data_IF_104033394910
#
_entry.id   IF_104033394910
#
_cell.length_a   1.000
_cell.length_b   1.000
_cell.length_c   1.000
_cell.angle_alpha   90.00
_cell.angle_beta   90.00
_cell.angle_gamma   90.00
#
_symmetry.space_group_name_H-M   'P 1'
#
loop_
_entity.id
_entity.type
_entity.pdbx_description
1 polymer ?
#
# COMPACT_ATOMS: atom_id res chain seq x y z
N UNK A 1 55.29 48.74 -4.22
CA UNK A 1 53.78 48.71 -4.49
C UNK A 1 52.71 47.73 -3.89
N UNK A 2 51.70 48.40 -4.32
CA UNK A 2 50.65 48.17 -3.09
C UNK A 2 49.61 46.17 -2.71
N UNK A 3 49.80 46.14 -2.15
CA UNK A 3 49.02 45.17 -1.17
C UNK A 3 47.18 45.53 -1.57
N UNK A 4 46.70 44.63 -2.31
CA UNK A 4 45.24 44.98 -2.59
C UNK A 4 44.78 43.71 -1.52
N UNK A 5 44.69 44.99 -0.60
CA UNK A 5 43.04 43.77 0.11
C UNK A 5 41.75 43.87 -0.43
N UNK A 6 41.21 42.73 -1.01
CA UNK A 6 39.93 42.71 -1.24
C UNK A 6 39.24 41.88 -0.15
N UNK A 7 38.69 43.61 0.19
CA UNK A 7 36.93 43.18 0.73
C UNK A 7 36.33 42.79 -0.14
N UNK A 8 35.49 41.43 0.85
CA UNK A 8 33.88 41.45 0.17
C UNK A 8 33.19 41.45 0.76
N UNK A 9 32.50 42.78 0.39
CA UNK A 9 31.23 43.34 0.72
C UNK A 9 29.90 42.35 1.91
N UNK A 10 29.93 43.06 2.89
CA UNK A 10 28.32 42.68 3.26
C UNK A 10 27.44 41.67 3.02
N UNK A 11 26.70 40.86 3.88
CA UNK A 11 25.63 39.44 3.66
C UNK A 11 24.13 40.84 3.42
N UNK A 12 23.67 40.53 2.36
CA UNK A 12 22.48 40.91 1.89
C UNK A 12 21.12 40.78 3.22
N UNK A 13 21.20 41.60 3.95
CA UNK A 13 19.87 40.96 4.89
C UNK A 13 19.01 42.02 4.25
N UNK A 14 17.95 40.59 4.02
CA UNK A 14 16.80 40.60 3.67
C UNK A 14 15.49 40.25 4.66
N UNK A 15 14.78 41.11 5.43
CA UNK A 15 13.91 40.87 6.23
C UNK A 15 12.72 40.50 5.81
N UNK A 16 12.68 39.52 5.96
CA UNK A 16 10.90 38.73 5.66
C UNK A 16 10.88 37.41 7.20
N UNK A 17 10.27 38.93 8.20
CA UNK A 17 8.71 37.94 8.74
C UNK A 17 9.69 36.75 9.72
N UNK A 18 10.21 36.99 10.73
CA UNK A 18 10.20 37.03 12.37
C UNK A 18 10.11 35.14 13.04
N UNK A 19 10.72 34.48 12.04
CA UNK A 19 11.81 34.19 12.33
C UNK A 19 13.14 33.79 11.92
N UNK A 20 14.13 33.81 13.14
CA UNK A 20 15.68 33.04 12.79
C UNK A 20 16.23 31.88 12.82
N UNK A 21 16.19 31.62 11.36
CA UNK A 21 16.66 30.28 10.53
C UNK A 21 18.35 30.31 10.37
N UNK A 22 18.72 30.55 11.77
CA UNK A 22 20.23 29.76 11.73
C UNK A 22 20.22 28.60 11.16
N UNK A 23 20.72 28.51 9.61
CA UNK A 23 21.08 27.61 8.84
C UNK A 23 22.73 27.23 9.30
N UNK A 24 22.99 26.92 10.80
CA UNK A 24 24.03 26.73 11.01
C UNK A 24 24.26 25.17 10.23
N UNK A 25 24.34 24.81 8.64
CA UNK A 25 25.12 23.81 8.31
C UNK A 25 26.47 23.39 8.95
N UNK A 26 26.30 22.52 9.31
CA UNK A 26 27.85 22.06 9.96
C UNK A 26 28.92 22.18 8.86
N UNK A 27 29.66 23.02 9.29
CA UNK A 27 30.60 23.53 8.26
C UNK A 27 31.78 22.38 7.95
N UNK A 28 31.45 21.16 7.25
CA UNK A 28 32.82 19.56 7.21
C UNK A 28 33.63 20.47 6.79
N UNK A 29 34.69 20.76 7.50
CA UNK A 29 35.71 20.90 7.19
C UNK A 29 36.72 19.97 7.09
N UNK A 30 36.41 19.61 5.61
CA UNK A 30 37.74 18.57 5.07
C UNK A 30 39.33 18.30 5.65
N UNK A 31 39.54 17.92 6.89
CA UNK A 31 40.98 17.86 7.14
C UNK A 31 41.87 17.11 6.34
N UNK A 32 42.52 17.72 5.57
CA UNK A 32 43.41 16.85 4.54
C UNK A 32 45.02 16.22 5.62
N UNK A 33 44.40 14.89 6.22
CA UNK A 33 45.39 14.51 6.88
C UNK A 33 47.15 14.01 6.03
N UNK A 34 47.55 14.32 4.81
CA UNK A 34 48.61 14.32 4.17
C UNK A 34 48.40 13.81 3.12
N UNK A 35 49.29 14.52 2.24
CA UNK A 35 49.80 14.37 0.77
C UNK A 35 51.25 13.47 0.73
N UNK A 36 50.97 12.28 0.42
CA UNK A 36 52.15 11.46 0.03
C UNK A 36 52.56 11.64 -1.39
N UNK A 37 53.33 12.30 -2.00
CA UNK A 37 53.77 12.25 -3.54
C UNK A 37 54.08 13.39 -4.39
N UNK A 38 55.50 13.17 -5.06
CA UNK A 38 55.85 14.54 -4.93
C UNK A 38 55.32 15.01 -6.94
N UNK A 39 53.89 15.75 -6.37
CA UNK A 39 53.52 16.21 -7.99
C UNK A 39 52.59 16.93 -6.89
N UNK A 40 52.99 18.42 -7.31
CA UNK A 40 52.44 19.84 -7.17
C UNK A 40 51.23 19.24 -8.22
N UNK A 41 49.71 19.17 -7.40
CA UNK A 41 48.08 19.66 -7.53
C UNK A 41 47.85 20.78 -7.73
N UNK A 42 48.23 21.78 -9.26
CA UNK A 42 47.36 22.81 -9.39
C UNK A 42 46.42 22.61 -10.02
N UNK A 43 45.33 23.28 -9.87
CA UNK A 43 44.23 22.84 -10.54
C UNK A 43 43.86 24.12 -11.09
N UNK A 44 43.79 23.81 -12.76
CA UNK A 44 43.84 25.07 -13.84
C UNK A 44 42.58 24.54 -14.28
N UNK A 45 41.99 23.44 -14.45
CA UNK A 45 40.77 23.38 -15.51
C UNK A 45 40.65 21.24 -14.96
N UNK A 46 40.26 20.67 -13.80
CA UNK A 46 40.01 19.43 -13.84
C UNK A 46 39.40 19.15 -12.65
N UNK A 47 37.89 18.35 -12.99
CA UNK A 47 37.14 17.42 -11.71
C UNK A 47 38.05 16.93 -10.76
N UNK A 48 37.95 17.16 -9.52
CA UNK A 48 38.43 16.24 -8.89
C UNK A 48 37.57 14.86 -8.12
N UNK A 49 37.55 13.80 -8.80
CA UNK A 49 37.02 12.79 -8.45
C UNK A 49 37.49 12.17 -7.26
N UNK A 50 36.31 12.61 -5.85
CA UNK A 50 36.73 12.12 -4.28
C UNK A 50 35.70 10.57 -4.60
N UNK A 51 36.49 9.94 -4.73
CA UNK A 51 35.88 8.55 -4.61
C UNK A 51 35.20 8.51 -2.59
N UNK A 52 34.34 9.01 -2.52
CA UNK A 52 33.56 8.80 -0.76
C UNK A 52 32.88 7.19 -0.91
N UNK A 53 33.78 6.56 0.12
CA UNK A 53 33.19 5.41 0.44
C UNK A 53 32.08 5.32 1.27
N UNK A 54 30.64 4.76 0.52
CA UNK A 54 29.67 4.82 0.91
C UNK A 54 29.46 3.96 2.47
N UNK A 55 28.97 4.65 3.55
CA UNK A 55 28.61 4.03 4.92
C UNK A 55 28.16 2.57 5.00
N UNK A 56 28.14 2.05 4.87
CA UNK A 56 27.62 0.41 5.30
C UNK A 56 26.14 1.04 5.69
N UNK A 57 24.60 0.68 5.14
CA UNK A 57 23.90 0.97 6.11
C UNK A 57 23.42 0.02 7.24
N UNK A 58 23.50 0.15 8.13
CA UNK A 58 23.12 -0.83 9.55
C UNK A 58 21.84 -0.97 9.18
N UNK A 59 21.41 -2.39 8.83
CA UNK A 59 20.18 -3.40 8.73
C UNK A 59 19.48 -3.30 10.11
N UNK A 60 18.52 -2.70 10.68
CA UNK A 60 18.48 -3.49 11.83
C UNK A 60 17.42 -4.47 11.66
N UNK A 61 17.48 -5.70 11.91
CA UNK A 61 16.92 -7.05 11.43
C UNK A 61 15.95 -7.30 12.71
N UNK A 62 14.82 -6.69 12.76
CA UNK A 62 13.87 -6.85 13.88
C UNK A 62 13.68 -8.58 13.44
N UNK A 63 13.78 -9.26 14.41
CA UNK A 63 13.45 -10.81 14.51
C UNK A 63 11.97 -10.80 15.56
N UNK A 64 11.00 -11.43 14.74
CA UNK A 64 9.45 -10.80 15.33
C UNK A 64 9.94 -12.67 16.11
N UNK A 65 9.36 -11.68 17.50
CA UNK A 65 9.05 -12.78 18.63
C UNK A 65 7.77 -13.66 18.70
N UNK A 66 7.30 -14.64 19.24
CA UNK A 66 6.22 -15.49 19.00
C UNK A 66 5.03 -14.80 19.33
N UNK A 67 5.09 -13.42 19.62
CA UNK A 67 3.50 -12.56 19.80
C UNK A 67 3.52 -12.09 18.35
N UNK A 68 3.84 -11.86 17.46
CA UNK A 68 3.94 -11.74 16.11
C UNK A 68 3.54 -12.97 15.31
N UNK A 69 2.60 -12.40 14.29
CA UNK A 69 1.83 -13.09 12.99
C UNK A 69 2.92 -14.26 12.35
N UNK A 70 2.62 -15.48 12.31
CA UNK A 70 3.23 -16.72 11.94
C UNK A 70 3.94 -16.54 10.33
N UNK A 71 4.92 -17.45 9.90
CA UNK A 71 5.30 -17.22 8.58
C UNK A 71 3.93 -17.62 7.35
N UNK A 72 3.47 -18.72 7.64
CA UNK A 72 2.33 -19.05 7.18
C UNK A 72 0.74 -17.84 7.15
N UNK A 73 0.73 -17.04 8.01
CA UNK A 73 -0.02 -15.72 7.85
C UNK A 73 0.82 -14.70 7.47
N UNK A 74 1.47 -14.38 6.86
CA UNK A 74 2.74 -13.26 6.34
C UNK A 74 2.23 -13.95 4.97
N UNK A 75 2.56 -14.96 4.48
CA UNK A 75 2.15 -15.27 3.27
C UNK A 75 1.11 -14.80 2.71
N UNK A 76 -0.06 -15.24 3.53
CA UNK A 76 -1.36 -15.10 3.38
C UNK A 76 -1.66 -13.72 2.89
N UNK A 77 -1.35 -12.77 4.26
CA UNK A 77 -1.31 -11.20 3.90
C UNK A 77 -0.39 -10.65 2.42
N UNK A 78 0.63 -11.74 2.22
CA UNK A 78 1.43 -11.10 0.71
C UNK A 78 0.64 -11.31 -0.11
N UNK A 79 -0.19 -12.65 -0.73
CA UNK A 79 -0.93 -12.74 -1.81
C UNK A 79 -2.20 -12.15 -1.07
N UNK A 80 -2.69 -11.61 -0.03
CA UNK A 80 -3.74 -10.88 -0.19
C UNK A 80 -3.23 -9.89 -1.17
N UNK A 81 -2.21 -9.16 -0.54
CA UNK A 81 -2.16 -7.16 -0.83
C UNK A 81 -1.40 -7.21 -2.49
N UNK A 82 -1.40 -8.85 -2.72
CA UNK A 82 -0.66 -9.25 -4.37
C UNK A 82 -2.10 -8.63 -5.27
N UNK A 83 -3.52 -9.48 -4.66
CA UNK A 83 -4.53 -9.51 -5.02
C UNK A 83 -5.29 -7.50 -5.41
N UNK A 84 -4.81 -7.24 -4.50
CA UNK A 84 -5.30 -5.91 -4.48
C UNK A 84 -4.72 -5.16 -5.43
N UNK A 85 -3.11 -5.22 -5.68
CA UNK A 85 -2.44 -4.63 -6.46
C UNK A 85 -2.78 -5.02 -8.00
N UNK A 86 -3.28 -6.46 -7.87
CA UNK A 86 -3.67 -6.82 -9.68
C UNK A 86 -4.73 -6.65 -9.56
N UNK A 87 -5.93 -6.21 -8.88
CA UNK A 87 -7.63 -5.77 -8.73
C UNK A 87 -7.19 -4.20 -9.26
N UNK A 88 -6.44 -3.16 -8.49
CA UNK A 88 -6.24 -1.84 -8.56
C UNK A 88 -5.26 -1.41 -9.98
N UNK A 89 -4.63 -2.47 -10.47
CA UNK A 89 -4.20 -2.42 -12.04
C UNK A 89 -5.40 -2.77 -12.78
N UNK A 90 -5.62 -3.50 -12.58
CA UNK A 90 -7.21 -4.02 -14.09
C UNK A 90 -8.03 -2.75 -14.03
N UNK A 91 -8.54 -2.43 -12.61
CA UNK A 91 -10.07 -1.37 -12.43
C UNK A 91 -9.65 0.11 -12.69
N UNK A 92 -8.31 0.57 -11.78
CA UNK A 92 -8.06 1.78 -11.70
C UNK A 92 -6.96 2.70 -12.77
N UNK A 93 -7.18 3.66 -13.40
CA UNK A 93 -6.56 4.21 -13.54
C UNK A 93 -5.51 4.32 -13.65
N UNK A 94 -5.04 5.29 -12.02
CA UNK A 94 -3.77 5.82 -11.43
C UNK A 94 -4.03 4.04 -10.58
N UNK A 95 -3.37 3.24 -10.44
CA UNK A 95 -3.18 1.94 -9.43
C UNK A 95 -2.49 1.80 -8.34
N UNK A 96 -2.67 1.56 -7.38
CA UNK A 96 -1.74 1.51 -5.99
C UNK A 96 -0.97 0.67 -6.08
N UNK A 97 0.20 0.63 -5.76
CA UNK A 97 1.78 -0.61 -5.94
C UNK A 97 1.74 -1.15 -4.49
N UNK A 98 2.33 -2.10 -4.38
CA UNK A 98 2.38 -2.52 -3.25
C UNK A 98 3.10 -2.21 -2.10
N UNK A 99 3.89 -1.14 -2.05
CA UNK A 99 4.38 -0.76 -0.97
C UNK A 99 3.55 0.14 -0.27
N UNK A 100 2.25 1.78 -1.41
CA UNK A 100 1.56 1.97 -0.70
C UNK A 100 0.36 0.90 -0.40
N UNK A 101 0.23 -0.09 -0.41
CA UNK A 101 -0.80 -1.67 0.06
C UNK A 101 -0.51 -1.33 1.00
N UNK A 102 0.62 -2.01 1.47
CA UNK A 102 1.66 -2.33 2.15
C UNK A 102 1.45 -1.15 3.46
N UNK A 103 2.02 0.18 3.34
CA UNK A 103 1.64 1.54 4.56
C UNK A 103 0.60 1.50 4.33
N UNK A 104 -0.64 1.32 4.26
CA UNK A 104 -1.77 1.76 4.12
C UNK A 104 -2.41 0.56 5.33
N UNK A 105 -1.72 -0.93 4.95
CA UNK A 105 -1.78 -1.97 6.00
C UNK A 105 -1.39 -1.59 7.53
N UNK A 106 -0.23 -1.13 7.28
CA UNK A 106 0.72 -0.84 8.78
C UNK A 106 -0.02 0.32 9.44
N UNK A 107 -0.48 1.18 8.50
CA UNK A 107 -1.10 2.76 9.31
C UNK A 107 -2.32 2.00 9.80
N UNK A 108 -3.20 1.31 9.15
CA UNK A 108 -4.71 1.18 9.57
C UNK A 108 -4.40 0.28 11.24
N UNK A 109 -3.19 -0.80 11.13
CA UNK A 109 -2.79 -1.33 12.52
C UNK A 109 -1.90 -0.87 13.42
N UNK A 110 -1.55 0.51 13.17
CA UNK A 110 -0.51 1.24 13.55
C UNK A 110 0.81 0.57 14.31
N UNK A 111 1.26 -0.05 13.01
CA UNK A 111 2.87 -0.88 13.21
C UNK A 111 3.77 -0.18 12.13
N UNK A 112 5.11 -0.25 12.09
CA UNK A 112 6.13 0.19 11.37
C UNK A 112 5.93 -0.84 10.89
N UNK A 113 6.12 -2.12 10.45
CA UNK A 113 6.25 -3.25 9.63
C UNK A 113 5.26 -4.36 9.80
N UNK A 114 5.18 -5.03 8.50
CA UNK A 114 4.18 -5.78 8.56
C UNK A 114 4.86 -7.49 9.33
N UNK A 115 6.10 -7.51 9.18
CA UNK A 115 6.87 -8.50 10.17
C UNK A 115 6.57 -8.24 11.77
N UNK A 116 6.17 -7.09 12.24
CA UNK A 116 5.75 -6.58 13.65
C UNK A 116 3.87 -6.94 13.59
N UNK A 117 3.38 -7.20 12.83
CA UNK A 117 1.80 -7.51 13.12
C UNK A 117 1.93 -7.82 14.21
N UNK A 118 1.08 -8.09 15.21
CA UNK A 118 0.74 -8.66 16.66
C UNK A 118 -0.45 -9.89 16.10
N UNK A 119 -0.07 -11.03 16.52
CA UNK A 119 -1.05 -12.54 15.80
C UNK A 119 -2.35 -12.14 16.17
N UNK A 120 -2.90 -11.17 17.29
CA UNK A 120 -4.08 -11.10 17.36
C UNK A 120 -4.64 -10.18 16.71
N UNK A 121 -3.88 -9.31 15.85
CA UNK A 121 -4.69 -8.10 15.35
C UNK A 121 -4.25 -9.17 13.73
N UNK A 122 -4.18 -10.16 13.44
CA UNK A 122 -4.58 -10.92 11.98
C UNK A 122 -5.47 -10.97 10.82
N UNK A 123 -6.66 -11.23 12.31
CA UNK A 123 -7.87 -11.29 11.81
C UNK A 123 -8.26 -10.19 11.14
N UNK A 124 -7.67 -8.82 12.02
CA UNK A 124 -8.45 -7.34 11.63
C UNK A 124 -7.65 -8.02 10.15
N UNK A 125 -6.41 -7.52 9.83
CA UNK A 125 -5.92 -7.19 8.73
C UNK A 125 -5.96 -7.61 7.59
N UNK A 126 -6.33 -9.24 7.35
CA UNK A 126 -7.04 -9.73 6.60
C UNK A 126 -8.22 -9.27 6.35
N UNK A 127 -9.21 -9.10 7.03
CA UNK A 127 -10.82 -8.43 6.88
C UNK A 127 -10.38 -7.44 5.94
N UNK A 128 -9.24 -6.09 6.22
CA UNK A 128 -8.77 -5.21 5.69
C UNK A 128 -8.61 -5.56 4.50
N UNK A 129 -8.06 -6.22 4.08
CA UNK A 129 -7.10 -6.62 2.51
C UNK A 129 -8.81 -7.04 1.81
N UNK A 130 -9.50 -8.09 2.82
CA UNK A 130 -10.48 -8.25 1.59
C UNK A 130 -11.69 -7.62 1.54
N UNK A 131 -11.80 -6.51 2.43
CA UNK A 131 -13.02 -5.63 1.67
C UNK A 131 -12.53 -4.45 0.73
N UNK A 132 -10.70 -4.80 0.62
CA UNK A 132 -10.53 -3.44 0.04
C UNK A 132 -10.63 -4.65 -1.48
N UNK A 133 -10.43 -5.71 -1.53
CA UNK A 133 -10.63 -6.62 -2.40
C UNK A 133 -12.01 -6.51 -3.07
N UNK A 134 -13.20 -6.71 -2.26
CA UNK A 134 -14.27 -6.29 -2.39
C UNK A 134 -15.02 -5.19 -2.98
N UNK A 135 -14.39 -4.35 -2.14
CA UNK A 135 -14.79 -2.83 -3.12
C UNK A 135 -14.01 -2.62 -4.27
N UNK A 136 -13.05 -3.08 -4.96
CA UNK A 136 -12.55 -2.90 -6.13
C UNK A 136 -13.26 -4.19 -7.04
N UNK A 137 -13.75 -5.39 -6.75
CA UNK A 137 -14.61 -5.88 -7.62
C UNK A 137 -16.19 -5.42 -7.47
N UNK A 138 -16.46 -4.40 -6.68
CA UNK A 138 -17.72 -3.92 -6.60
C UNK A 138 -17.84 -2.62 -7.40
N UNK A 139 -16.60 -1.93 -8.13
CA UNK A 139 -16.22 -0.90 -9.16
C UNK A 139 -17.28 -0.98 -10.39
N UNK A 140 -17.78 0.04 -10.62
CA UNK A 140 -18.82 -0.16 -12.09
C UNK A 140 -18.15 -0.55 -13.54
N UNK A 141 -16.43 -0.85 -13.60
CA UNK A 141 -15.67 -0.87 -14.11
C UNK A 141 -15.20 -2.00 -14.22
N UNK A 142 -15.38 -3.27 -13.22
CA UNK A 142 -15.08 -4.38 -12.68
C UNK A 142 -15.90 -5.29 -13.50
N UNK A 143 -16.87 -5.68 -13.93
CA UNK A 143 -17.50 -6.34 -14.98
C UNK A 143 -16.61 -6.94 -16.10
N UNK A 144 -16.02 -5.16 -16.52
CA UNK A 144 -15.45 -5.13 -17.83
C UNK A 144 -14.13 -5.53 -17.84
N UNK A 145 -13.67 -5.56 -16.53
CA UNK A 145 -11.84 -5.19 -16.50
C UNK A 145 -11.40 -6.46 -15.59
N UNK A 146 -12.03 -7.39 -15.06
CA UNK A 146 -11.95 -8.11 -14.19
C UNK A 146 -12.30 -9.81 -15.28
N UNK A 147 -11.56 -10.46 -15.59
CA UNK A 147 -11.76 -11.71 -16.09
C UNK A 147 -12.56 -12.60 -14.74
N UNK A 148 -12.02 -12.40 -13.87
CA UNK A 148 -12.46 -13.21 -12.61
C UNK A 148 -14.35 -12.69 -11.82
N UNK A 149 -14.31 -11.75 -12.71
CA UNK A 149 -15.55 -10.74 -11.70
C UNK A 149 -16.42 -12.59 -11.14
N UNK A 150 -17.03 -12.81 -12.56
CA UNK A 150 -18.11 -13.31 -12.53
C UNK A 150 -17.97 -14.61 -11.70
N UNK A 151 -16.59 -15.40 -11.36
CA UNK A 151 -16.71 -16.26 -10.48
C UNK A 151 -16.73 -15.72 -8.88
N UNK A 152 -16.03 -14.64 -8.85
CA UNK A 152 -16.09 -13.87 -7.81
C UNK A 152 -17.27 -13.53 -7.11
N UNK A 153 -18.24 -13.20 -7.87
CA UNK A 153 -19.67 -12.80 -7.32
C UNK A 153 -20.58 -14.25 -7.22
N UNK A 154 -20.46 -15.11 -8.13
CA UNK A 154 -20.95 -16.65 -7.58
C UNK A 154 -20.19 -17.08 -6.31
N UNK A 155 -18.73 -16.87 -6.10
CA UNK A 155 -18.06 -17.51 -4.91
C UNK A 155 -18.78 -16.95 -3.46
N UNK A 156 -19.03 -15.85 -3.98
CA UNK A 156 -19.40 -14.63 -2.72
C UNK A 156 -21.08 -14.79 -2.55
N UNK A 157 -21.85 -15.00 -3.31
CA UNK A 157 -23.59 -15.44 -3.59
C UNK A 157 -23.33 -16.78 -2.73
N UNK A 158 -22.89 -17.88 -3.36
CA UNK A 158 -23.55 -19.22 -2.55
C UNK A 158 -23.08 -19.05 -1.09
N UNK A 159 -21.59 -18.31 -1.15
CA UNK A 159 -20.95 -18.38 0.27
C UNK A 159 -21.84 -17.69 1.52
N UNK A 160 -22.47 -16.30 1.17
CA UNK A 160 -23.24 -15.70 2.00
C UNK A 160 -24.54 -16.24 2.24
N UNK A 161 -25.18 -16.93 1.11
CA UNK A 161 -26.52 -17.30 1.25
C UNK A 161 -26.25 -18.56 2.17
N UNK A 162 -25.32 -19.54 2.46
CA UNK A 162 -24.75 -20.46 3.07
C UNK A 162 -24.61 -19.91 4.61
N UNK A 163 -24.09 -18.98 4.64
CA UNK A 163 -23.62 -18.30 6.06
C UNK A 163 -24.60 -17.81 6.75
N UNK A 164 -25.84 -17.50 5.88
CA UNK A 164 -27.09 -17.03 6.28
C UNK A 164 -28.51 -18.17 6.79
N UNK A 165 -28.03 -18.89 6.15
CA UNK A 165 -28.53 -20.61 6.18
C UNK A 165 -30.03 -20.57 5.09
N UNK A 166 -29.78 -19.72 4.31
CA UNK A 166 -31.00 -19.43 2.77
C UNK A 166 -30.56 -20.09 2.04
N UNK A 167 -29.46 -21.01 1.37
CA UNK A 167 -28.94 -21.83 0.29
C UNK A 167 -30.04 -21.82 -0.81
N UNK A 168 -31.79 -22.60 0.00
CA UNK A 168 -32.73 -22.48 -0.79
C UNK A 168 -33.19 -21.28 -1.22
N UNK A 169 -33.33 -20.58 -0.65
CA UNK A 169 -33.76 -19.12 -1.26
C UNK A 169 -33.52 -18.53 -2.53
N UNK A 170 -31.95 -18.94 -2.77
CA UNK A 170 -31.57 -18.77 -3.81
C UNK A 170 -32.11 -18.91 -5.30
N UNK A 171 -32.81 -20.18 -5.69
CA UNK A 171 -33.19 -20.96 -6.83
C UNK A 171 -34.31 -20.32 -6.86
N UNK A 172 -35.39 -19.92 -5.58
CA UNK A 172 -36.76 -18.75 -5.95
C UNK A 172 -36.80 -17.60 -6.14
N UNK A 173 -35.62 -16.73 -6.06
CA UNK A 173 -35.32 -15.25 -5.67
C UNK A 173 -34.89 -15.42 -7.45
N UNK A 174 -34.60 -16.90 -8.29
CA UNK A 174 -34.28 -16.79 -9.48
C UNK A 174 -35.30 -17.22 -10.33
N UNK A 175 -36.27 -17.93 -9.72
CA UNK A 175 -37.22 -18.54 -10.04
C UNK A 175 -38.11 -17.15 -10.64
N UNK A 176 -38.13 -16.26 -9.69
CA UNK A 176 -39.01 -15.09 -9.87
C UNK A 176 -38.98 -14.03 -10.50
N UNK A 177 -37.66 -13.73 -10.60
CA UNK A 177 -37.13 -12.49 -11.33
C UNK A 177 -36.34 -12.59 -12.51
N UNK A 178 -36.13 -14.32 -12.97
CA UNK A 178 -35.74 -14.22 -14.10
C UNK A 178 -35.59 -15.78 -15.22
N UNK A 179 -37.03 -16.20 -14.56
CA UNK A 179 -37.55 -16.99 -14.96
C UNK A 179 -36.66 -18.83 -14.67
N UNK A 180 -35.98 -18.86 -13.91
CA UNK A 180 -35.79 -19.83 -14.00
C UNK A 180 -34.01 -20.34 -14.34
N UNK A 181 -33.64 -19.01 -14.73
CA UNK A 181 -31.84 -19.28 -15.44
C UNK A 181 -31.26 -19.64 -14.42
N UNK A 182 -29.92 -20.13 -14.71
CA UNK A 182 -28.96 -20.43 -13.91
C UNK A 182 -28.36 -19.12 -13.54
N UNK A 183 -27.28 -18.85 -12.61
CA UNK A 183 -26.27 -17.81 -12.81
C UNK A 183 -25.36 -17.44 -14.03
N UNK A 184 -25.16 -18.54 -14.70
CA UNK A 184 -24.19 -18.57 -15.62
C UNK A 184 -25.01 -17.78 -17.12
N UNK A 185 -26.08 -17.71 -17.10
CA UNK A 185 -26.90 -17.46 -17.93
C UNK A 185 -27.43 -16.14 -18.13
N UNK A 186 -27.58 -15.39 -16.87
CA UNK A 186 -27.43 -13.78 -16.28
C UNK A 186 -26.47 -13.39 -16.85
N UNK A 187 -26.98 -11.63 -17.67
CA UNK A 187 -25.89 -11.01 -18.02
C UNK A 187 -24.83 -10.21 -16.76
N UNK A 188 -23.93 -9.71 -16.94
CA UNK A 188 -23.10 -8.79 -16.07
C UNK A 188 -24.54 -8.33 -15.22
N UNK A 189 -25.29 -7.26 -15.77
CA UNK A 189 -26.56 -6.23 -15.12
C UNK A 189 -27.56 -6.95 -14.26
N UNK A 190 -27.79 -8.06 -14.36
CA UNK A 190 -28.57 -8.90 -13.83
C UNK A 190 -27.64 -10.28 -12.67
N UNK A 191 -26.50 -10.47 -12.80
CA UNK A 191 -25.34 -11.30 -11.95
C UNK A 191 -25.18 -9.88 -10.91
N UNK A 192 -25.03 -8.56 -11.18
CA UNK A 192 -25.02 -7.70 -10.26
C UNK A 192 -26.19 -7.18 -9.20
N UNK A 193 -26.98 -7.35 -9.85
CA UNK A 193 -28.11 -7.37 -9.08
C UNK A 193 -28.98 -7.92 -8.10
N UNK A 194 -28.46 -9.52 -8.71
CA UNK A 194 -28.29 -10.34 -7.48
C UNK A 194 -27.47 -10.67 -6.24
N UNK A 195 -26.10 -10.16 -6.75
CA UNK A 195 -25.20 -9.95 -6.24
C UNK A 195 -25.37 -9.04 -4.96
N UNK A 196 -26.34 -7.53 -5.40
CA UNK A 196 -26.10 -6.91 -4.53
C UNK A 196 -27.78 -7.36 -3.52
N UNK A 197 -28.78 -7.65 -4.05
CA UNK A 197 -29.42 -9.16 -3.10
C UNK A 197 -28.82 -9.16 -2.08
N UNK A 198 -28.17 -10.64 -2.22
CA UNK A 198 -27.81 -11.21 -1.41
C UNK A 198 -26.89 -10.33 -0.44
N UNK A 199 -26.23 -9.60 -1.04
CA UNK A 199 -25.51 -8.55 -0.27
C UNK A 199 -25.51 -7.81 1.28
N UNK A 200 -27.46 -7.34 0.81
CA UNK A 200 -28.18 -6.53 1.94
C UNK A 200 -28.97 -7.65 2.64
N UNK A 201 -29.14 -9.04 1.99
CA UNK A 201 -29.64 -9.79 3.40
C UNK A 201 -28.79 -10.33 4.12
N UNK A 202 -27.54 -10.39 3.74
CA UNK A 202 -26.58 -10.59 4.76
C UNK A 202 -26.43 -9.43 5.43
N UNK A 203 -26.28 -8.66 5.54
CA UNK A 203 -26.40 -7.20 6.23
C UNK A 203 -27.44 -7.70 7.42
N UNK A 204 -28.86 -7.35 6.22
CA UNK A 204 -30.08 -7.64 7.31
C UNK A 204 -29.77 -8.68 8.57
N UNK A 205 -29.10 -9.99 8.02
CA UNK A 205 -29.10 -10.63 8.84
C UNK A 205 -27.93 -10.78 9.99
N UNK A 206 -26.94 -10.22 9.70
CA UNK A 206 -26.27 -9.31 10.58
C UNK A 206 -26.69 -8.52 11.71
N UNK A 207 -27.33 -7.14 11.28
CA UNK A 207 -28.08 -6.51 12.25
C UNK A 207 -29.66 -7.63 12.59
N UNK A 208 -29.63 -8.36 12.41
CA UNK A 208 -31.40 -9.05 13.25
C UNK A 208 -30.79 -10.04 14.04
N UNK A 209 -28.96 -10.24 14.44
CA UNK A 209 -27.83 -10.91 15.52
C UNK A 209 -28.69 -12.54 14.85
N UNK A 210 -28.82 -12.77 13.28
CA UNK A 210 -29.04 -14.43 12.76
C UNK A 210 -28.07 -15.04 12.75
N UNK A 211 -25.94 -13.78 12.54
CA UNK A 211 -25.10 -14.20 12.30
C UNK A 211 -24.38 -12.92 12.76
#
# INVERSE_FOLDING_TARGET
>A
MKVVKQEFQAAVEGDVAGRDITNEAPRTSIQIGAINGGQNIIGQTGDIHLQVQARPRIKVVIQPGPEHITDAQKVRLRDLVNEVVELETAIKRTPKRHATVWSALTGKLKVTSYHLIPASAFAQAEAYLQTWCARLRSAKSAPKKDPDWRNSCYRYIHAAMKEIGQQDELPRLLADRYSGRSLKDLSELELEAVYRTVAERKKAARRNGAI
#
